data_IF_807168080105
#
_entry.id   IF_807168080105
#
_cell.length_a   1.000
_cell.length_b   1.000
_cell.length_c   1.000
_cell.angle_alpha   90.00
_cell.angle_beta   90.00
_cell.angle_gamma   90.00
#
_symmetry.space_group_name_H-M   'P 1'
#
loop_
_entity.id
_entity.type
_entity.pdbx_description
1 polymer ?
#
# COMPACT_ATOMS: atom_id res chain seq x y z
N UNK A 1 -31.39 13.48 -7.57
CA UNK A 1 -31.32 12.07 -5.93
C UNK A 1 -30.34 11.38 -6.94
N UNK A 2 -30.08 11.03 -8.60
CA UNK A 2 -29.11 9.78 -8.53
C UNK A 2 -27.84 9.98 -8.66
N UNK A 3 -27.33 11.13 -9.23
CA UNK A 3 -25.73 11.78 -8.89
C UNK A 3 -25.13 11.33 -7.94
N UNK A 4 -25.51 10.91 -6.66
CA UNK A 4 -24.99 10.47 -5.31
C UNK A 4 -24.13 9.35 -5.59
N UNK A 5 -25.37 8.17 -6.05
CA UNK A 5 -25.06 7.00 -5.79
C UNK A 5 -23.76 6.43 -6.44
N UNK A 6 -24.01 7.04 -7.96
CA UNK A 6 -23.00 6.58 -8.44
C UNK A 6 -21.17 6.90 -8.37
N UNK A 7 -21.07 7.88 -7.89
CA UNK A 7 -19.72 8.04 -7.07
C UNK A 7 -19.61 7.40 -6.32
N UNK A 8 -20.33 7.40 -5.50
CA UNK A 8 -20.19 5.97 -4.02
C UNK A 8 -19.67 4.72 -4.79
N UNK A 9 -20.09 4.15 -5.58
CA UNK A 9 -20.46 2.80 -5.99
C UNK A 9 -18.94 2.82 -6.84
N UNK A 10 -18.93 4.00 -7.54
CA UNK A 10 -17.17 4.19 -8.54
C UNK A 10 -16.56 3.92 -7.34
N UNK A 11 -16.39 4.60 -6.29
CA UNK A 11 -15.19 4.59 -5.28
C UNK A 11 -15.64 3.23 -5.20
N UNK A 12 -16.07 2.47 -4.46
CA UNK A 12 -15.86 1.25 -3.89
C UNK A 12 -15.60 0.24 -4.91
N UNK A 13 -15.99 0.06 -6.40
CA UNK A 13 -15.37 -0.65 -7.17
C UNK A 13 -13.42 -0.49 -7.30
N UNK A 14 -13.06 1.41 -7.70
CA UNK A 14 -11.63 1.80 -8.05
C UNK A 14 -11.14 1.02 -6.29
N UNK A 15 -11.53 1.27 -5.03
CA UNK A 15 -10.82 0.44 -3.90
C UNK A 15 -10.60 -0.88 -3.80
N UNK A 16 -11.46 -1.89 -4.02
CA UNK A 16 -11.09 -3.41 -4.27
C UNK A 16 -10.01 -3.39 -5.72
N UNK A 17 -10.40 -2.90 -7.31
CA UNK A 17 -9.02 -2.88 -7.86
C UNK A 17 -7.93 -2.37 -7.28
N UNK A 18 -7.79 -1.51 -6.64
CA UNK A 18 -6.44 -0.67 -6.34
C UNK A 18 -5.96 -1.71 -4.76
N UNK A 19 -6.91 -2.18 -4.22
CA UNK A 19 -6.59 -3.50 -3.30
C UNK A 19 -6.06 -4.93 -4.36
N UNK A 20 -6.52 -4.98 -5.46
CA UNK A 20 -5.83 -6.18 -6.21
C UNK A 20 -4.44 -5.95 -6.55
N UNK A 21 -4.48 -4.53 -7.02
CA UNK A 21 -3.17 -4.23 -7.60
C UNK A 21 -2.24 -4.22 -6.66
N UNK A 22 -2.39 -3.21 -5.32
CA UNK A 22 -1.23 -3.17 -4.10
C UNK A 22 -0.63 -4.95 -4.24
N UNK A 23 -1.52 -5.79 -3.95
CA UNK A 23 -1.54 -7.35 -3.83
C UNK A 23 -0.69 -8.08 -4.84
N UNK A 24 -0.35 -7.64 -5.87
CA UNK A 24 0.52 -7.95 -7.04
C UNK A 24 1.67 -7.29 -7.11
N UNK A 25 1.92 -6.39 -6.20
CA UNK A 25 3.62 -5.35 -5.99
C UNK A 25 4.22 -6.27 -5.47
N UNK A 26 5.33 -6.71 -5.87
CA UNK A 26 6.56 -7.56 -5.12
C UNK A 26 7.41 -6.13 -4.58
N UNK A 27 7.78 -6.14 -3.49
CA UNK A 27 8.75 -5.45 -2.74
C UNK A 27 9.61 -6.08 -3.38
N UNK A 28 11.06 -5.66 -4.07
CA UNK A 28 12.17 -6.46 -4.08
C UNK A 28 13.11 -6.35 -2.97
N UNK A 29 13.56 -7.30 -3.06
CA UNK A 29 14.89 -7.97 -2.06
C UNK A 29 15.91 -6.77 -1.30
N UNK A 30 15.55 -6.76 0.26
CA UNK A 30 16.25 -5.58 0.55
C UNK A 30 17.45 -6.12 1.23
N UNK A 31 18.63 -6.53 0.68
CA UNK A 31 19.90 -6.32 1.31
C UNK A 31 21.17 -5.41 1.90
N UNK A 32 21.81 -5.68 2.62
CA UNK A 32 22.67 -4.39 3.07
C UNK A 32 23.61 -5.00 3.96
N UNK A 33 24.65 -4.39 4.34
CA UNK A 33 25.55 -4.18 5.18
C UNK A 33 25.80 -2.95 6.52
N UNK A 34 25.49 -2.99 7.59
CA UNK A 34 25.70 -2.13 8.49
C UNK A 34 26.48 -2.36 9.41
N UNK A 35 28.01 -1.79 9.43
CA UNK A 35 29.47 -2.55 10.52
C UNK A 35 29.63 -3.81 10.53
N UNK A 36 29.33 -4.32 11.54
CA UNK A 36 29.43 -5.88 11.62
C UNK A 36 28.25 -7.15 11.04
N UNK A 37 26.99 -6.07 10.87
CA UNK A 37 25.87 -6.76 10.52
C UNK A 37 25.52 -6.68 8.74
N UNK A 38 25.37 -7.76 8.92
CA UNK A 38 24.65 -8.24 7.27
C UNK A 38 23.23 -8.17 7.45
N UNK A 39 22.30 -7.47 6.63
CA UNK A 39 20.74 -7.67 7.17
C UNK A 39 20.37 -8.14 5.34
N UNK A 40 19.35 -8.92 5.57
CA UNK A 40 18.48 -9.21 4.24
C UNK A 40 16.97 -9.33 5.32
N UNK A 41 16.38 -8.66 3.62
CA UNK A 41 14.78 -8.58 4.02
C UNK A 41 14.35 -9.19 2.48
N UNK A 42 13.61 -10.30 2.42
CA UNK A 42 13.21 -11.19 1.37
C UNK A 42 11.81 -11.30 1.82
N UNK A 43 11.10 -11.98 0.36
CA UNK A 43 9.68 -11.85 0.21
C UNK A 43 8.82 -11.40 0.96
N UNK A 44 8.82 -9.97 1.01
CA UNK A 44 8.06 -9.15 1.46
C UNK A 44 6.38 -8.97 0.91
N UNK A 45 5.37 -9.33 1.18
CA UNK A 45 4.15 -9.21 0.47
C UNK A 45 2.92 -8.42 1.22
N UNK A 46 2.36 -7.78 0.25
CA UNK A 46 1.19 -7.26 1.10
C UNK A 46 -0.45 -7.73 1.62
N UNK A 47 0.05 -7.74 2.88
CA UNK A 47 -1.11 -8.96 3.24
C UNK A 47 -2.37 -8.60 3.52
N UNK A 48 -2.54 -6.89 3.83
CA UNK A 48 -3.54 -5.94 4.28
C UNK A 48 -3.79 -5.40 3.76
N UNK A 49 -4.75 -4.59 3.12
CA UNK A 49 -4.78 -3.36 2.93
C UNK A 49 -5.85 -2.61 3.25
N UNK A 50 -6.23 -1.93 3.85
CA UNK A 50 -6.98 -1.63 4.79
C UNK A 50 -7.79 -0.15 4.78
N UNK A 51 -8.00 0.87 4.64
CA UNK A 51 -8.89 2.28 4.01
C UNK A 51 -9.88 2.39 4.71
N UNK A 52 -9.88 3.03 5.94
CA UNK A 52 -10.88 3.26 6.95
C UNK A 52 -11.52 5.00 6.08
N UNK A 53 -11.04 5.73 5.79
CA UNK A 53 -11.75 6.86 5.27
C UNK A 53 -11.40 7.38 3.67
N UNK A 54 -12.01 7.84 3.02
CA UNK A 54 -11.71 8.30 1.93
C UNK A 54 -12.55 8.94 0.69
N UNK A 55 -11.54 10.71 0.81
CA UNK A 55 -12.68 11.75 0.34
C UNK A 55 -12.17 12.14 -0.65
N UNK A 56 -13.94 11.81 -2.03
CA UNK A 56 -13.39 12.54 -3.28
C UNK A 56 -13.91 13.66 -3.42
N UNK A 57 -12.90 14.85 -3.90
CA UNK A 57 -13.19 15.87 -4.44
C UNK A 57 -13.14 16.12 -5.18
N UNK A 58 -13.92 17.34 -6.21
CA UNK A 58 -14.24 17.80 -7.42
C UNK A 58 -13.29 19.04 -7.44
N UNK A 59 -12.60 19.08 -8.05
CA UNK A 59 -11.15 19.82 -8.04
C UNK A 59 -11.35 21.16 -9.45
N UNK A 60 -12.54 21.95 -9.65
CA UNK A 60 -12.72 22.90 -10.51
C UNK A 60 -11.11 22.87 -11.72
N UNK A 61 -11.08 22.87 -12.79
CA UNK A 61 -10.30 22.81 -14.01
C UNK A 61 -9.08 21.71 -13.89
N UNK A 62 -9.00 20.94 -12.66
CA UNK A 62 -7.82 20.23 -12.46
C UNK A 62 -8.47 18.60 -12.89
N UNK A 63 -10.38 18.58 -12.52
CA UNK A 63 -10.74 17.19 -12.14
C UNK A 63 -11.21 16.59 -11.22
N UNK A 64 -11.03 15.25 -11.06
CA UNK A 64 -11.73 14.69 -9.89
C UNK A 64 -10.49 14.13 -8.88
N UNK A 65 -10.18 14.48 -7.43
CA UNK A 65 -9.45 14.23 -6.15
C UNK A 65 -9.57 13.16 -5.65
N UNK A 66 -9.02 12.15 -5.55
CA UNK A 66 -9.60 10.87 -4.54
C UNK A 66 -8.21 11.04 -3.75
N UNK A 67 -8.71 11.40 -2.14
CA UNK A 67 -7.76 11.66 -1.01
C UNK A 67 -8.25 10.26 0.38
N UNK A 68 -6.93 9.33 0.18
CA UNK A 68 -7.28 8.35 1.44
C UNK A 68 -6.69 9.03 2.54
N UNK A 69 -7.54 9.03 3.90
CA UNK A 69 -6.99 9.31 4.97
C UNK A 69 -7.08 7.95 5.85
N UNK A 70 -6.28 7.73 6.93
CA UNK A 70 -6.13 6.65 7.48
C UNK A 70 -5.89 5.40 7.02
N UNK A 71 -5.07 5.20 6.18
CA UNK A 71 -5.02 4.02 5.59
C UNK A 71 -4.03 2.71 6.53
N UNK A 72 -4.03 1.80 6.32
CA UNK A 72 -3.60 0.79 7.16
C UNK A 72 -3.13 -0.06 5.96
N UNK A 73 -1.71 -0.51 6.07
CA UNK A 73 -0.97 -1.76 5.11
C UNK A 73 -0.05 -2.62 6.03
N UNK A 74 -0.56 -3.79 6.24
CA UNK A 74 -0.15 -4.94 6.90
C UNK A 74 1.14 -5.24 5.66
N UNK A 75 1.97 -5.51 5.89
CA UNK A 75 3.49 -6.29 4.80
C UNK A 75 3.94 -7.59 6.17
N UNK A 76 3.77 -8.67 5.44
CA UNK A 76 4.89 -9.93 5.82
C UNK A 76 6.14 -9.71 5.09
N UNK A 77 7.75 -10.20 5.40
CA UNK A 77 8.24 -10.48 4.93
C UNK A 77 9.27 -11.57 6.17
N UNK A 78 10.18 -11.97 5.45
CA UNK A 78 11.24 -12.74 6.20
C UNK A 78 12.41 -11.65 6.41
N UNK A 79 13.02 -11.65 7.76
CA UNK A 79 14.23 -11.12 7.70
C UNK A 79 15.47 -12.53 8.47
N UNK A 80 15.98 -11.70 7.78
CA UNK A 80 17.60 -12.52 8.42
C UNK A 80 18.99 -11.08 8.78
N UNK A 81 19.16 -11.45 9.69
CA UNK A 81 20.63 -10.67 10.18
C UNK A 81 21.74 -11.81 10.63
N UNK A 82 22.71 -11.76 10.15
CA UNK A 82 24.25 -12.10 10.02
C UNK A 82 24.84 -10.89 10.39
N UNK A 83 25.63 -11.59 12.39
CA UNK A 83 26.74 -10.54 12.86
C UNK A 83 27.90 -12.06 12.26
N UNK A 84 28.70 -10.81 12.02
CA UNK A 84 30.27 -11.39 11.63
C UNK A 84 31.24 -10.87 13.13
N UNK A 85 30.69 -12.16 13.66
CA UNK A 85 31.80 -12.57 15.11
C UNK A 85 33.06 -12.25 14.81
N UNK A 86 34.67 -11.36 14.93
CA UNK A 86 35.70 -11.30 14.73
C UNK A 86 35.95 -12.04 15.90
#
# INVERSE_FOLDING_TARGET
>A
MFQCVAFISGRQLGMQALQAELKKINIPELSGKSGRVRYRFSGIHIRTFNIAQSTMAFSPGTGMKLSLDNVFIAVRGNWRMKYRFM
#
